data_IF_181564291626
#
_entry.id   IF_181564291626
#
_cell.length_a   1.000
_cell.length_b   1.000
_cell.length_c   1.000
_cell.angle_alpha   90.00
_cell.angle_beta   90.00
_cell.angle_gamma   90.00
#
_symmetry.space_group_name_H-M   'P 1'
#
loop_
_entity.id
_entity.type
_entity.pdbx_description
1 polymer ?
#
# COMPACT_ATOMS: atom_id res chain seq x y z
N UNK A 1 -0.27 20.91 -3.74
CA UNK A 1 -0.66 22.05 -2.45
C UNK A 1 -0.05 20.43 -0.90
N UNK A 2 0.63 20.93 -0.65
CA UNK A 2 0.71 20.03 1.19
C UNK A 2 -1.11 20.22 1.67
N UNK A 3 -1.82 19.10 1.62
CA UNK A 3 -2.74 19.63 2.56
C UNK A 3 -2.18 19.66 4.05
N UNK A 4 -2.41 20.44 5.07
CA UNK A 4 -2.25 20.51 6.35
C UNK A 4 -2.83 19.16 6.87
N UNK A 5 -2.25 19.12 7.70
CA UNK A 5 -2.28 17.45 8.60
C UNK A 5 -3.67 18.50 9.89
N UNK A 6 -3.36 19.65 9.92
CA UNK A 6 -4.23 20.07 10.75
C UNK A 6 -5.73 20.01 10.28
N UNK A 7 -5.76 20.73 9.03
CA UNK A 7 -6.99 21.12 8.09
C UNK A 7 -7.61 19.35 8.09
N UNK A 8 -6.77 18.06 7.55
CA UNK A 8 -6.82 17.10 7.61
C UNK A 8 -7.79 16.60 9.05
N UNK A 9 -7.29 16.72 9.89
CA UNK A 9 -7.88 16.39 11.08
C UNK A 9 -9.27 17.07 11.54
N UNK A 10 -9.26 18.50 11.09
CA UNK A 10 -10.15 18.80 11.12
C UNK A 10 -11.35 18.60 10.57
N UNK A 11 -11.49 18.03 9.23
CA UNK A 11 -12.15 17.76 8.37
C UNK A 11 -12.73 15.98 9.26
N UNK A 12 -12.02 15.95 9.91
CA UNK A 12 -12.28 14.22 10.20
C UNK A 12 -12.79 14.41 11.69
N UNK A 13 -12.75 15.20 11.98
CA UNK A 13 -14.00 15.78 14.02
C UNK A 13 -14.62 16.49 13.28
N UNK A 14 -14.64 17.09 12.20
CA UNK A 14 -16.21 17.74 11.60
C UNK A 14 -16.82 16.48 11.23
N UNK A 15 -16.16 15.47 10.61
CA UNK A 15 -17.20 14.48 10.07
C UNK A 15 -17.94 13.28 11.42
N UNK A 16 -16.74 13.45 12.35
CA UNK A 16 -17.31 12.16 13.15
C UNK A 16 -18.43 12.81 14.60
N UNK A 17 -18.13 14.74 14.35
CA UNK A 17 -19.79 15.11 15.14
C UNK A 17 -21.15 15.03 14.43
N UNK A 18 -21.04 14.79 13.14
CA UNK A 18 -22.36 14.29 12.69
C UNK A 18 -23.32 12.86 12.92
N UNK A 19 -24.33 13.29 13.53
CA UNK A 19 -25.05 11.91 14.46
C UNK A 19 -24.71 10.59 13.03
N UNK A 20 -24.19 9.64 13.58
CA UNK A 20 -24.33 8.05 12.76
C UNK A 20 -25.61 7.78 12.34
N UNK A 21 -26.44 7.77 13.00
CA UNK A 21 -28.46 7.40 12.70
C UNK A 21 -28.47 8.48 11.54
N UNK A 22 -27.64 9.23 10.87
CA UNK A 22 -28.06 10.34 9.46
C UNK A 22 -27.01 9.75 8.54
N UNK A 23 -26.21 9.38 8.88
CA UNK A 23 -25.34 8.72 7.67
C UNK A 23 -25.71 6.95 7.84
N UNK A 24 -26.36 6.05 8.86
CA UNK A 24 -26.70 4.86 8.80
C UNK A 24 -28.19 5.13 7.75
N UNK A 25 -28.96 5.99 8.40
CA UNK A 25 -30.48 6.07 7.24
C UNK A 25 -29.99 6.54 5.31
N UNK A 26 -28.81 6.86 5.59
CA UNK A 26 -28.80 7.11 3.82
C UNK A 26 -27.63 6.20 3.20
N UNK A 27 -27.54 5.06 3.67
CA UNK A 27 -26.63 3.68 3.36
C UNK A 27 -27.11 3.33 2.06
N UNK A 28 -28.14 2.84 2.47
CA UNK A 28 -29.33 1.97 0.84
C UNK A 28 -29.00 2.66 0.17
N UNK A 29 -29.51 4.20 -0.15
CA UNK A 29 -29.85 5.49 -0.96
C UNK A 29 -28.65 5.69 -1.93
N UNK A 30 -27.62 5.37 -0.54
CA UNK A 30 -25.91 5.81 -1.31
C UNK A 30 -25.58 4.99 -1.99
N UNK A 31 -25.77 3.76 -1.55
CA UNK A 31 -25.56 2.10 -2.76
C UNK A 31 -26.11 1.70 -3.68
N UNK A 32 -27.69 2.36 -3.90
CA UNK A 32 -28.74 2.38 -5.05
C UNK A 32 -27.88 3.22 -5.98
N UNK A 33 -27.58 4.90 -5.72
CA UNK A 33 -27.34 5.88 -6.48
C UNK A 33 -25.89 5.07 -7.10
N UNK A 34 -24.92 4.47 -6.45
CA UNK A 34 -23.57 3.92 -7.16
C UNK A 34 -23.72 3.28 -7.94
N UNK A 35 -24.86 1.77 -7.73
CA UNK A 35 -25.28 0.93 -8.78
C UNK A 35 -26.33 1.53 -9.98
N UNK A 36 -26.69 2.78 -9.74
CA UNK A 36 -27.26 3.36 -11.37
C UNK A 36 -26.18 3.99 -11.93
N UNK A 37 -25.03 4.36 -11.32
CA UNK A 37 -24.51 5.74 -11.97
C UNK A 37 -22.91 5.87 -12.36
N UNK A 38 -22.60 4.46 -11.65
CA UNK A 38 -20.92 4.14 -11.95
C UNK A 38 -20.73 2.76 -12.98
N UNK A 39 -19.34 2.69 -13.03
CA UNK A 39 -19.27 1.71 -14.24
C UNK A 39 -19.37 0.06 -12.96
N UNK A 40 -19.75 -0.58 -13.32
CA UNK A 40 -19.93 -2.07 -11.96
C UNK A 40 -18.83 -2.68 -12.25
N UNK A 41 -18.34 -2.83 -13.50
CA UNK A 41 -17.46 -3.88 -14.26
C UNK A 41 -16.31 -3.28 -13.43
N UNK A 42 -15.61 -2.28 -13.76
CA UNK A 42 -14.61 -1.43 -13.04
C UNK A 42 -14.52 -1.45 -11.32
N UNK A 43 -15.30 -1.06 -11.31
CA UNK A 43 -15.61 -1.47 -9.38
C UNK A 43 -15.68 -3.27 -8.94
N UNK A 44 -15.99 -3.84 -9.49
CA UNK A 44 -15.95 -5.03 -9.23
C UNK A 44 -14.74 -5.68 -9.09
N UNK A 45 -13.91 -5.30 -10.32
CA UNK A 45 -12.39 -5.66 -10.43
C UNK A 45 -11.69 -5.10 -9.16
N UNK A 46 -12.20 -3.88 -9.15
CA UNK A 46 -10.93 -3.08 -7.70
C UNK A 46 -11.74 -3.80 -6.05
N UNK A 47 -13.17 -3.92 -6.29
CA UNK A 47 -13.39 -4.42 -4.78
C UNK A 47 -12.50 -5.77 -4.47
N UNK A 48 -12.76 -6.68 -5.66
CA UNK A 48 -12.52 -8.04 -5.56
C UNK A 48 -10.61 -8.20 -5.47
N UNK A 49 -10.42 -7.32 -5.86
CA UNK A 49 -8.48 -6.87 -5.42
C UNK A 49 -8.38 -6.55 -4.73
N UNK A 50 -8.88 -5.58 -3.69
CA UNK A 50 -9.08 -5.18 -2.00
C UNK A 50 -9.09 -6.09 -0.99
N UNK A 51 -10.45 -7.11 -1.32
CA UNK A 51 -11.36 -7.79 -0.50
C UNK A 51 -11.85 -9.19 -1.32
N UNK A 52 -10.29 -9.73 -1.15
CA UNK A 52 -10.27 -11.43 -2.07
C UNK A 52 -10.92 -12.71 -1.25
N UNK A 53 -11.54 -12.23 -0.27
CA UNK A 53 -12.83 -13.19 0.17
C UNK A 53 -13.87 -13.32 -0.58
N UNK A 54 -14.38 -14.27 -0.98
CA UNK A 54 -15.39 -14.58 -1.62
C UNK A 54 -16.80 -15.38 -0.99
N UNK A 55 -16.37 -16.52 0.09
CA UNK A 55 -16.99 -17.43 0.92
C UNK A 55 -17.35 -16.51 2.45
N UNK A 56 -18.42 -17.12 3.39
CA UNK A 56 -19.22 -16.37 4.18
C UNK A 56 -18.03 -16.63 5.42
N UNK A 57 -17.92 -15.94 6.18
CA UNK A 57 -16.62 -15.97 7.97
C UNK A 57 -17.30 -15.29 8.72
N UNK A 58 -16.70 -16.14 10.12
CA UNK A 58 -16.94 -15.64 11.60
C UNK A 58 -16.16 -14.85 12.55
N UNK A 59 -16.08 -13.44 12.91
CA UNK A 59 -15.50 -12.95 13.77
C UNK A 59 -15.41 -13.46 15.00
N UNK A 60 -16.30 -13.77 15.43
CA UNK A 60 -17.11 -14.58 17.34
C UNK A 60 -16.15 -14.86 18.09
N UNK A 61 -15.01 -15.82 17.28
CA UNK A 61 -13.89 -16.37 18.05
C UNK A 61 -12.65 -15.16 18.27
N UNK A 62 -13.13 -13.97 17.70
CA UNK A 62 -12.05 -13.04 18.11
C UNK A 62 -12.27 -12.10 18.87
N UNK A 63 -13.32 -12.07 18.69
CA UNK A 63 -13.80 -10.34 19.95
C UNK A 63 -13.72 -11.30 21.22
N UNK A 64 -13.69 -10.41 21.95
CA UNK A 64 -12.92 -10.33 23.43
C UNK A 64 -11.63 -11.24 23.47
N UNK A 65 -11.10 -11.48 22.72
CA UNK A 65 -9.92 -12.62 22.52
C UNK A 65 -8.52 -11.88 23.26
N UNK A 66 -9.06 -10.39 23.03
CA UNK A 66 -7.85 -9.55 23.75
C UNK A 66 -6.84 -9.30 22.39
N UNK A 67 -6.44 -7.78 22.49
CA UNK A 67 -5.37 -7.33 21.47
C UNK A 67 -3.81 -8.40 22.10
N UNK A 68 -3.47 -8.92 21.06
CA UNK A 68 -2.52 -10.22 21.58
C UNK A 68 -0.77 -9.01 21.44
N UNK A 69 -0.31 -9.41 22.90
CA UNK A 69 0.99 -8.76 23.41
C UNK A 69 2.02 -9.51 22.61
N UNK A 70 1.76 -9.65 21.35
CA UNK A 70 2.86 -10.26 20.47
C UNK A 70 4.20 -9.72 19.81
N UNK A 71 5.33 -9.72 19.69
CA UNK A 71 6.40 -8.84 19.08
C UNK A 71 5.86 -9.35 17.38
N UNK A 72 5.30 -8.79 16.70
CA UNK A 72 4.97 -8.63 15.57
C UNK A 72 6.69 -9.06 14.39
N UNK A 73 6.48 -9.88 13.86
CA UNK A 73 7.51 -10.65 12.94
C UNK A 73 7.17 -10.08 11.79
N UNK A 74 7.96 -9.44 10.41
CA UNK A 74 7.70 -9.22 9.04
C UNK A 74 8.10 -10.40 8.62
N UNK A 75 6.85 -10.37 7.85
CA UNK A 75 6.38 -11.82 6.96
C UNK A 75 5.98 -12.89 8.37
N UNK A 76 5.92 -12.72 9.34
CA UNK A 76 5.49 -13.62 10.74
C UNK A 76 3.27 -13.54 9.80
N UNK A 77 2.90 -14.31 10.89
CA UNK A 77 1.59 -14.28 10.72
C UNK A 77 1.43 -13.58 12.28
N UNK A 78 -0.07 -12.71 12.43
CA UNK A 78 -0.41 -12.10 13.40
C UNK A 78 -1.97 -12.19 13.92
N UNK A 79 -2.70 -12.26 14.52
CA UNK A 79 -4.16 -12.01 15.20
C UNK A 79 -4.03 -10.29 15.08
N UNK A 80 -5.15 -10.05 14.45
CA UNK A 80 -5.56 -8.66 14.40
C UNK A 80 -6.23 -7.97 16.02
N UNK A 81 -6.46 -6.72 15.39
CA UNK A 81 -7.42 -6.39 16.26
C UNK A 81 -8.90 -6.86 16.10
N UNK A 82 -9.92 -7.13 16.87
CA UNK A 82 -11.38 -7.31 16.85
C UNK A 82 -12.43 -6.80 17.66
N UNK A 83 -12.98 -5.97 17.18
CA UNK A 83 -14.03 -5.08 18.13
C UNK A 83 -15.08 -4.75 17.09
N UNK A 84 -16.46 -3.89 18.19
CA UNK A 84 -17.64 -3.32 17.65
C UNK A 84 -17.21 -2.52 16.90
N UNK A 85 -17.28 -1.61 15.85
CA UNK A 85 -17.56 -0.45 15.52
C UNK A 85 -17.61 0.89 16.32
N UNK A 86 -18.68 0.68 17.01
CA UNK A 86 -18.57 1.86 18.26
C UNK A 86 -17.35 2.05 19.25
N UNK A 87 -16.58 1.34 19.36
CA UNK A 87 -15.18 0.92 20.14
C UNK A 87 -14.11 1.45 19.43
N UNK A 88 -14.34 1.83 18.21
CA UNK A 88 -13.06 2.53 17.29
C UNK A 88 -13.23 4.52 17.54
N UNK A 89 -12.10 4.31 18.49
CA UNK A 89 -12.08 5.60 18.96
C UNK A 89 -10.33 6.68 18.78
N UNK A 90 -10.91 7.81 18.42
CA UNK A 90 -9.57 8.46 18.17
C UNK A 90 -8.53 8.18 19.14
N UNK A 91 -7.05 8.48 18.80
CA UNK A 91 -6.06 8.71 19.88
C UNK A 91 -5.76 7.07 20.76
N UNK A 92 -6.24 6.22 19.99
CA UNK A 92 -5.36 4.80 20.81
C UNK A 92 -3.90 5.00 20.57
N UNK A 93 -3.54 4.31 21.57
CA UNK A 93 -1.75 4.29 22.29
C UNK A 93 -1.35 3.78 21.17
N UNK A 94 0.10 4.70 20.57
CA UNK A 94 1.01 4.43 19.51
C UNK A 94 0.38 3.78 18.21
N UNK A 95 -1.08 4.28 17.80
CA UNK A 95 -1.59 4.45 16.42
C UNK A 95 -1.81 6.04 15.66
N UNK A 96 -1.25 6.52 14.95
CA UNK A 96 -1.87 7.59 14.39
C UNK A 96 -3.53 7.80 14.17
N UNK A 97 -3.87 9.16 14.90
CA UNK A 97 -5.31 9.25 14.57
C UNK A 97 -5.81 9.48 13.09
N UNK A 98 -4.87 9.66 11.97
CA UNK A 98 -5.24 9.40 10.91
C UNK A 98 -5.91 8.37 10.64
N UNK A 99 -5.76 7.05 10.74
CA UNK A 99 -6.33 5.92 10.90
C UNK A 99 -7.78 5.72 11.12
N UNK A 100 -8.29 6.64 12.41
CA UNK A 100 -9.53 6.53 12.91
C UNK A 100 -9.74 7.36 11.71
N UNK A 101 -9.82 8.43 11.27
CA UNK A 101 -10.39 9.62 10.88
C UNK A 101 -10.57 8.93 8.92
N UNK A 102 -10.17 7.82 8.82
CA UNK A 102 -9.44 7.15 7.17
C UNK A 102 -11.04 6.09 7.08
N UNK A 103 -10.83 5.27 8.82
CA UNK A 103 -11.78 4.65 8.71
C UNK A 103 -13.29 5.19 8.84
N UNK A 104 -13.33 5.80 10.03
CA UNK A 104 -14.38 6.02 10.34
C UNK A 104 -15.37 7.26 9.46
N UNK A 105 -14.35 8.00 8.70
CA UNK A 105 -15.50 8.31 6.92
C UNK A 105 -16.38 7.39 6.68
N UNK A 106 -15.99 5.89 6.34
CA UNK A 106 -16.77 5.14 5.74
C UNK A 106 -17.49 4.35 7.13
N UNK A 107 -17.07 3.70 8.09
CA UNK A 107 -17.61 3.28 9.35
C UNK A 107 -19.00 3.36 9.68
N UNK A 108 -18.81 4.53 9.97
CA UNK A 108 -20.34 5.33 10.73
C UNK A 108 -21.61 5.25 9.77
N UNK A 109 -21.52 5.00 8.45
CA UNK A 109 -22.68 4.28 7.80
C UNK A 109 -23.04 3.24 8.20
N UNK A 110 -22.61 2.59 9.25
CA UNK A 110 -23.06 0.89 9.25
C UNK A 110 -23.92 1.16 10.71
N UNK A 111 -24.11 -0.12 11.49
CA UNK A 111 -24.61 -0.41 13.23
C UNK A 111 -23.32 -0.42 13.72
N UNK A 112 -23.36 0.55 14.49
CA UNK A 112 -22.54 0.27 15.72
C UNK A 112 -21.96 -0.75 16.68
N UNK A 113 -22.91 -1.69 16.54
CA UNK A 113 -23.14 -2.85 17.00
C UNK A 113 -22.17 -4.11 16.44
N UNK A 114 -21.67 -4.02 14.57
CA UNK A 114 -21.24 -4.56 13.61
C UNK A 114 -19.98 -4.83 14.28
N UNK A 115 -18.81 -6.09 14.27
CA UNK A 115 -17.94 -6.68 14.84
C UNK A 115 -16.51 -6.48 13.56
N UNK A 116 -15.86 -5.44 13.68
CA UNK A 116 -14.61 -5.88 12.66
C UNK A 116 -13.74 -6.58 12.76
N UNK A 117 -12.48 -6.91 12.38
CA UNK A 117 -11.32 -6.82 12.80
C UNK A 117 -10.31 -5.97 11.58
N UNK A 118 -9.38 -4.90 12.33
CA UNK A 118 -8.42 -4.33 11.72
C UNK A 118 -6.74 -4.28 12.21
N UNK A 119 -6.04 -4.13 11.32
CA UNK A 119 -4.63 -3.63 11.79
C UNK A 119 -3.97 -2.29 10.96
N UNK A 120 -4.13 -1.35 12.03
CA UNK A 120 -3.62 0.26 12.30
C UNK A 120 -2.05 0.15 11.91
N UNK A 121 -1.33 0.30 10.77
CA UNK A 121 0.06 0.63 10.61
C UNK A 121 0.86 0.49 9.47
N UNK A 122 1.97 -0.06 9.33
CA UNK A 122 3.00 -0.36 8.36
C UNK A 122 3.14 -2.22 8.37
N UNK A 123 1.97 -3.01 7.78
CA UNK A 123 1.42 -4.54 7.90
C UNK A 123 2.38 -4.95 6.74
N UNK A 124 3.40 -5.57 7.67
CA UNK A 124 4.77 -5.91 6.65
C UNK A 124 4.69 -8.04 6.95
N UNK A 125 2.83 -8.44 7.76
CA UNK A 125 2.72 -9.71 7.88
C UNK A 125 2.08 -9.96 7.28
N UNK A 126 1.21 -11.06 7.59
CA UNK A 126 0.00 -11.86 7.43
C UNK A 126 -0.74 -11.75 8.55
N UNK A 127 -2.19 -11.89 8.19
CA UNK A 127 -3.15 -11.88 9.37
C UNK A 127 -3.91 -13.12 9.31
N UNK A 128 -4.30 -13.67 10.33
CA UNK A 128 -4.93 -14.98 10.26
C UNK A 128 -6.08 -14.98 10.57
N UNK A 129 -7.02 -13.68 10.32
CA UNK A 129 -8.32 -13.60 10.36
C UNK A 129 -8.76 -12.42 9.26
N UNK A 130 -10.08 -12.22 8.44
CA UNK A 130 -10.23 -11.27 7.84
C UNK A 130 -10.36 -9.34 8.30
N UNK A 131 -9.75 -8.65 7.98
CA UNK A 131 -8.92 -7.84 8.48
C UNK A 131 -8.75 -6.51 8.00
N UNK A 132 -9.39 -5.70 7.77
CA UNK A 132 -9.17 -4.07 7.42
C UNK A 132 -7.67 -3.43 7.34
N UNK A 133 -7.08 -3.30 6.62
CA UNK A 133 -5.66 -3.20 7.16
C UNK A 133 -5.43 -1.87 5.53
N UNK A 134 -3.82 -0.84 5.79
CA UNK A 134 -3.69 -0.06 4.91
C UNK A 134 -2.67 -0.62 3.75
N UNK A 135 -1.92 -1.74 4.36
CA UNK A 135 -1.21 -3.03 3.35
C UNK A 135 -0.74 -4.09 3.89
N UNK A 136 -0.22 -5.16 2.49
CA UNK A 136 -0.37 -6.53 3.20
C UNK A 136 1.17 -6.86 2.02
N UNK A 137 1.74 -7.99 2.60
CA UNK A 137 2.69 -8.30 1.37
C UNK A 137 2.27 -9.14 0.06
N UNK A 138 3.66 -8.71 -0.69
CA UNK A 138 2.95 -9.38 -2.21
C UNK A 138 3.36 -10.57 -2.43
N UNK A 139 2.72 -11.55 -2.19
CA UNK A 139 2.67 -13.37 -2.21
C UNK A 139 3.66 -13.56 -3.23
N UNK A 140 3.76 -13.48 -4.83
CA UNK A 140 4.21 -13.85 -5.58
C UNK A 140 5.92 -12.90 -5.03
N UNK A 141 6.35 -11.80 -4.65
CA UNK A 141 7.69 -11.11 -4.36
C UNK A 141 8.10 -11.78 -2.97
N UNK A 142 7.17 -12.25 -2.20
CA UNK A 142 7.82 -13.21 -1.30
C UNK A 142 8.48 -14.44 -1.45
N UNK A 143 7.76 -15.35 -2.48
CA UNK A 143 7.96 -16.97 -2.92
C UNK A 143 8.99 -16.48 -3.91
N UNK A 144 9.35 -15.86 -4.77
CA UNK A 144 10.56 -15.56 -5.24
C UNK A 144 12.55 -15.27 -4.46
N UNK A 145 11.66 -14.48 -3.17
CA UNK A 145 12.91 -14.37 -2.39
C UNK A 145 13.46 -15.66 -1.25
N UNK A 146 12.51 -16.23 -1.23
CA UNK A 146 12.76 -17.64 -0.72
C UNK A 146 13.07 -18.40 -1.41
N UNK A 147 12.82 -18.87 -2.64
CA UNK A 147 13.16 -19.54 -3.76
C UNK A 147 13.75 -19.12 -4.90
N UNK A 148 15.14 -18.49 -4.78
CA UNK A 148 16.13 -17.78 -6.04
C UNK A 148 16.25 -18.68 -7.31
N UNK A 149 15.67 -20.33 -6.63
CA UNK A 149 16.01 -21.41 -7.93
C UNK A 149 15.18 -21.84 -8.79
N UNK A 150 13.81 -21.12 -8.41
CA UNK A 150 12.55 -22.07 -9.30
C UNK A 150 12.52 -20.98 -10.55
N UNK A 151 13.07 -20.22 -10.81
CA UNK A 151 12.89 -19.27 -12.40
C UNK A 151 14.48 -20.35 -13.27
N UNK A 152 15.39 -20.66 -12.33
CA UNK A 152 16.35 -21.22 -13.35
C UNK A 152 17.17 -22.82 -12.81
N UNK A 153 16.00 -23.53 -12.55
CA UNK A 153 16.65 -25.02 -12.33
C UNK A 153 15.46 -26.03 -13.27
N UNK A 154 15.83 -25.95 -14.54
CA UNK A 154 15.48 -27.81 -15.20
C UNK A 154 16.27 -28.68 -14.57
N UNK A 155 15.73 -29.56 -14.14
CA UNK A 155 16.44 -31.02 -13.34
C UNK A 155 18.03 -30.81 -12.53
N UNK A 156 17.76 -30.70 -11.06
CA UNK A 156 18.85 -31.97 -10.74
C UNK A 156 18.02 -31.95 -9.52
N UNK A 157 18.20 -33.55 -9.32
CA UNK A 157 18.20 -34.46 -8.49
C UNK A 157 18.88 -34.71 -6.99
N UNK A 158 18.72 -33.55 -6.33
CA UNK A 158 19.23 -33.36 -4.79
C UNK A 158 18.31 -34.77 -3.24
N UNK A 159 19.35 -35.34 -2.82
CA UNK A 159 18.66 -36.04 -1.95
C UNK A 159 18.05 -36.32 -1.24
N UNK A 160 16.79 -37.17 -0.23
CA UNK A 160 16.40 -37.09 -0.04
C UNK A 160 15.66 -36.71 1.42
N UNK A 161 17.18 -36.76 1.97
CA UNK A 161 17.53 -36.87 3.74
C UNK A 161 17.28 -35.51 3.63
N UNK A 162 17.67 -34.34 3.22
CA UNK A 162 18.18 -32.80 3.39
C UNK A 162 16.00 -31.91 3.47
N UNK A 163 15.39 -32.98 1.90
CA UNK A 163 14.09 -32.13 2.00
C UNK A 163 13.46 -31.88 3.30
N UNK A 164 13.17 -33.01 4.59
CA UNK A 164 12.54 -33.53 5.54
C UNK A 164 12.51 -32.77 6.64
N UNK A 165 14.07 -31.75 6.76
CA UNK A 165 14.11 -30.76 7.78
C UNK A 165 14.10 -29.29 7.34
N UNK A 166 14.49 -29.05 5.70
CA UNK A 166 13.95 -27.87 5.35
C UNK A 166 12.50 -27.47 4.95
N UNK A 167 11.69 -28.41 4.80
CA UNK A 167 10.14 -28.45 4.94
C UNK A 167 9.67 -28.12 5.39
N UNK A 168 10.01 -28.47 6.84
CA UNK A 168 9.09 -27.85 8.17
C UNK A 168 8.81 -26.53 8.16
N UNK A 169 10.08 -26.03 7.70
CA UNK A 169 9.89 -24.30 8.57
C UNK A 169 9.54 -23.55 6.81
N UNK A 170 9.98 -24.14 5.49
CA UNK A 170 9.26 -24.17 4.46
C UNK A 170 7.45 -24.00 4.06
N UNK A 171 7.16 -25.02 4.77
CA UNK A 171 5.93 -25.27 4.70
C UNK A 171 4.86 -24.48 5.24
N UNK A 172 5.19 -23.76 6.55
CA UNK A 172 4.69 -22.77 7.12
C UNK A 172 4.70 -21.78 5.96
N UNK A 173 5.98 -21.25 5.56
CA UNK A 173 6.13 -20.19 4.62
C UNK A 173 5.00 -20.47 3.27
N UNK A 174 4.81 -21.64 2.72
CA UNK A 174 3.89 -21.50 1.93
C UNK A 174 2.69 -21.72 2.47
N UNK A 175 2.07 -21.86 3.51
CA UNK A 175 0.70 -21.73 3.82
C UNK A 175 0.25 -20.26 3.93
N UNK A 176 0.78 -19.10 4.21
CA UNK A 176 0.62 -17.73 4.40
C UNK A 176 -0.15 -17.32 3.19
N UNK A 177 -0.93 -16.88 3.03
CA UNK A 177 -1.71 -16.01 1.89
C UNK A 177 -2.04 -14.51 2.48
N UNK A 178 -1.98 -13.38 1.39
CA UNK A 178 -2.16 -12.21 2.09
C UNK A 178 -3.76 -11.57 2.24
N UNK A 179 -4.35 -12.74 1.89
CA UNK A 179 -6.22 -12.94 1.41
C UNK A 179 -6.85 -12.44 2.51
N UNK A 180 -6.61 -12.41 4.05
CA UNK A 180 -7.46 -12.01 4.90
C UNK A 180 -6.57 -10.72 5.44
N UNK A 181 -5.68 -10.18 4.68
CA UNK A 181 -5.64 -8.66 4.57
C UNK A 181 -6.36 -7.47 3.38
N UNK A 182 -7.36 -7.49 3.93
CA UNK A 182 -8.18 -6.67 3.00
C UNK A 182 -7.96 -5.31 3.59
N UNK A 183 -7.48 -4.46 1.87
CA UNK A 183 -6.87 -3.56 1.73
C UNK A 183 -8.20 -2.42 1.66
N UNK A 184 -7.75 -1.22 2.41
CA UNK A 184 -8.48 -0.48 2.74
C UNK A 184 -7.47 1.08 2.60
N UNK A 185 -8.58 2.45 2.06
CA UNK A 185 -7.52 2.96 1.53
C UNK A 185 -7.00 4.43 3.49
N UNK A 186 -5.78 3.95 3.52
CA UNK A 186 -5.78 4.18 4.87
C UNK A 186 -4.23 5.33 4.66
N UNK A 187 -4.34 6.39 5.97
CA UNK A 187 -3.03 6.93 5.95
C UNK A 187 -3.31 8.30 4.42
N UNK A 188 -4.40 8.07 4.09
CA UNK A 188 -4.66 8.90 3.00
C UNK A 188 -4.08 9.78 2.30
N UNK A 189 -3.66 10.78 3.65
CA UNK A 189 -2.80 12.06 3.54
C UNK A 189 -1.63 12.18 3.13
N UNK A 190 -1.16 10.72 3.51
CA UNK A 190 0.61 11.44 3.79
C UNK A 190 0.79 10.27 2.00
N UNK A 191 -0.05 9.26 1.74
CA UNK A 191 0.22 7.83 0.88
C UNK A 191 -0.45 8.42 -0.63
N UNK A 192 -1.74 9.41 -0.68
CA UNK A 192 -2.41 9.57 -1.98
C UNK A 192 -2.60 10.96 -2.15
N UNK A 193 -1.05 11.55 -2.39
CA UNK A 193 -0.83 12.90 -2.57
C UNK A 193 -0.47 12.90 -4.29
N UNK A 194 -1.33 12.63 -5.29
CA UNK A 194 -0.42 13.06 -7.02
C UNK A 194 -1.06 15.02 -6.83
N UNK A 195 0.27 14.88 -7.27
CA UNK A 195 0.86 16.49 -7.45
C UNK A 195 0.73 16.93 -9.25
N UNK A 196 0.51 17.98 -9.60
CA UNK A 196 0.79 18.38 -10.80
C UNK A 196 2.07 18.64 -10.76
N UNK A 197 3.53 18.14 -11.85
CA UNK A 197 5.03 18.83 -11.86
C UNK A 197 4.47 19.65 -13.21
N UNK A 198 4.66 21.16 -13.03
CA UNK A 198 5.04 21.37 -14.05
C UNK A 198 6.31 22.25 -15.04
N UNK A 199 7.65 21.19 -14.58
CA UNK A 199 8.88 20.93 -15.19
C UNK A 199 8.64 19.89 -16.14
N UNK A 200 9.16 20.12 -17.09
CA UNK A 200 9.41 19.24 -18.34
C UNK A 200 10.53 18.53 -17.86
N UNK A 201 10.72 17.08 -18.61
CA UNK A 201 11.55 16.38 -18.39
C UNK A 201 13.18 16.51 -18.62
N UNK A 202 12.88 17.00 -19.82
CA UNK A 202 13.95 17.65 -20.50
C UNK A 202 14.90 18.90 -19.48
N UNK A 203 13.93 19.65 -18.89
CA UNK A 203 14.73 20.87 -18.24
C UNK A 203 15.13 20.20 -16.64
N UNK A 204 15.16 19.06 -16.71
CA UNK A 204 15.44 18.30 -15.12
C UNK A 204 17.16 18.02 -15.25
N UNK A 205 17.55 17.77 -14.06
CA UNK A 205 18.93 17.47 -14.00
C UNK A 205 19.12 16.04 -13.85
N UNK A 206 20.24 15.40 -14.97
CA UNK A 206 20.15 14.14 -15.44
C UNK A 206 20.83 13.30 -13.78
N UNK A 207 20.17 13.41 -13.21
CA UNK A 207 20.53 12.81 -11.38
C UNK A 207 19.81 12.23 -11.07
N UNK A 208 19.70 10.91 -10.42
CA UNK A 208 19.52 10.11 -9.63
C UNK A 208 19.00 10.79 -7.95
N UNK A 209 17.88 11.26 -7.28
CA UNK A 209 17.46 12.06 -6.43
C UNK A 209 17.09 10.89 -5.26
N UNK A 210 17.30 11.03 -3.69
CA UNK A 210 16.71 10.68 -2.24
C UNK A 210 16.83 11.55 -1.47
N UNK A 211 16.10 11.64 -0.71
CA UNK A 211 16.22 12.52 0.60
C UNK A 211 15.01 11.16 1.46
N UNK A 212 15.68 10.29 2.29
CA UNK A 212 14.58 9.94 3.05
C UNK A 212 15.27 8.73 4.85
N UNK A 213 14.48 8.82 5.74
CA UNK A 213 15.26 7.70 6.51
C UNK A 213 15.47 6.49 6.09
N UNK A 214 17.14 5.84 5.91
CA UNK A 214 17.02 5.16 6.08
C UNK A 214 17.89 4.42 7.29
N UNK A 215 16.79 3.42 7.62
CA UNK A 215 16.79 2.47 8.94
C UNK A 215 17.12 0.81 8.44
N UNK A 216 16.62 0.55 7.71
CA UNK A 216 16.48 -1.02 6.86
C UNK A 216 17.92 -0.90 6.10
N UNK A 217 18.16 -2.25 6.34
CA UNK A 217 19.37 -2.43 5.52
C UNK A 217 19.83 -2.57 4.63
N UNK A 218 18.65 -2.54 3.11
CA UNK A 218 18.25 -2.87 1.70
C UNK A 218 18.60 -0.76 1.32
N UNK A 219 18.09 0.07 2.48
CA UNK A 219 18.11 1.16 2.23
C UNK A 219 19.31 1.79 2.59
N UNK A 220 20.31 1.06 3.91
CA UNK A 220 21.87 1.73 3.71
C UNK A 220 22.59 0.57 3.16
N UNK A 221 22.26 -0.47 1.87
CA UNK A 221 23.56 -1.00 0.92
C UNK A 221 23.03 0.01 -0.14
N UNK A 222 21.97 0.56 -0.30
CA UNK A 222 22.16 1.69 -1.58
C UNK A 222 22.41 2.74 -1.45
N UNK A 223 22.71 2.97 -0.12
CA UNK A 223 23.48 4.43 0.68
C UNK A 223 25.18 3.80 0.27
N UNK A 224 25.48 2.94 0.94
CA UNK A 224 26.72 2.16 0.93
C UNK A 224 27.03 2.63 -0.33
N UNK A 225 26.24 2.16 -1.94
CA UNK A 225 27.20 1.57 -2.66
C UNK A 225 27.27 2.84 -3.73
N UNK A 226 26.16 4.08 -3.48
CA UNK A 226 25.53 4.96 -4.08
C UNK A 226 26.00 6.20 -3.88
N UNK A 227 26.10 6.47 -2.40
CA UNK A 227 26.24 8.24 -1.56
C UNK A 227 27.20 8.69 -2.42
N UNK A 228 28.08 8.35 -3.18
CA UNK A 228 29.37 9.32 -3.60
C UNK A 228 29.37 9.14 -5.41
N UNK A 229 27.97 8.66 -5.51
CA UNK A 229 28.40 8.23 -7.21
C UNK A 229 28.02 9.80 -7.74
N UNK A 230 28.76 9.67 -9.11
CA UNK A 230 28.19 11.13 -9.47
C UNK A 230 27.02 11.32 -10.24
N UNK A 231 26.65 10.02 -10.68
CA UNK A 231 25.26 10.52 -10.88
C UNK A 231 23.91 10.31 -10.08
N UNK A 232 24.34 10.23 -8.33
CA UNK A 232 23.51 10.06 -7.76
C UNK A 232 23.72 11.18 -6.46
N UNK A 233 22.37 11.99 -5.85
CA UNK A 233 22.45 12.78 -4.75
C UNK A 233 21.27 12.20 -3.72
N UNK A 234 21.89 11.77 -2.58
CA UNK A 234 21.21 10.89 -1.66
C UNK A 234 21.37 11.38 -0.69
N UNK A 235 20.42 10.94 0.62
CA UNK A 235 20.87 11.55 1.70
C UNK A 235 19.59 10.69 2.96
N UNK A 236 20.49 9.78 3.98
CA UNK A 236 19.77 9.73 5.49
C UNK A 236 19.16 11.24 5.87
N UNK A 237 17.63 11.20 5.94
CA UNK A 237 17.27 12.38 6.80
C UNK A 237 15.94 12.04 7.58
N UNK A 238 16.35 10.90 8.54
CA UNK A 238 15.78 10.64 9.67
C UNK A 238 16.56 10.91 11.15
N UNK A 239 16.82 10.19 12.04
CA UNK A 239 17.49 10.50 13.38
C UNK A 239 18.97 10.89 12.99
N UNK A 240 19.23 12.17 13.55
CA UNK A 240 20.74 12.69 13.32
C UNK A 240 21.59 11.79 13.93
N UNK A 241 21.61 11.17 14.70
CA UNK A 241 22.52 10.14 15.90
C UNK A 241 22.38 8.80 14.99
N UNK A 242 22.21 8.35 13.61
CA UNK A 242 21.76 7.02 12.75
C UNK A 242 22.82 7.71 11.25
N UNK A 243 23.64 6.85 10.97
CA UNK A 243 24.10 6.65 9.83
C UNK A 243 24.66 7.95 9.24
N UNK A 244 25.43 8.97 10.44
CA UNK A 244 26.05 10.41 10.32
C UNK A 244 26.37 10.59 8.84
N UNK A 245 27.18 9.51 8.20
CA UNK A 245 28.45 9.87 7.45
C UNK A 245 27.23 10.07 5.88
N UNK A 246 25.60 9.81 5.90
CA UNK A 246 24.79 10.19 4.81
C UNK A 246 23.95 10.93 5.66
N UNK A 247 24.09 12.09 6.61
CA UNK A 247 23.13 12.58 6.69
C UNK A 247 22.73 13.92 5.77
N UNK A 248 21.61 14.44 5.34
CA UNK A 248 21.27 15.56 4.79
C UNK A 248 20.39 16.20 4.90
N UNK A 249 19.97 17.86 4.69
CA UNK A 249 18.92 17.92 4.83
C UNK A 249 17.34 17.84 4.21
N UNK A 250 16.40 17.59 5.39
CA UNK A 250 15.00 17.25 4.57
C UNK A 250 14.99 18.21 3.16
N UNK A 251 14.31 18.18 2.37
CA UNK A 251 13.98 18.83 1.13
C UNK A 251 12.43 18.83 0.15
N UNK A 252 11.88 19.84 0.34
CA UNK A 252 10.39 19.98 -0.23
C UNK A 252 10.31 18.80 -1.39
N UNK A 253 8.93 18.72 -1.48
CA UNK A 253 8.98 17.73 -2.63
C UNK A 253 9.08 18.24 -3.95
N UNK A 254 8.60 19.48 -4.31
CA UNK A 254 8.99 20.94 -5.23
C UNK A 254 10.51 20.57 -5.57
N UNK A 255 11.66 21.11 -4.67
CA UNK A 255 12.77 20.49 -5.18
C UNK A 255 13.10 19.29 -5.45
N UNK A 256 12.71 18.17 -5.17
CA UNK A 256 12.71 17.04 -5.57
C UNK A 256 12.28 16.76 -7.27
N UNK A 257 11.36 17.70 -7.61
CA UNK A 257 10.90 17.57 -9.35
C UNK A 257 12.13 18.09 -9.96
N UNK A 258 13.35 19.16 -9.46
CA UNK A 258 14.01 18.92 -10.23
C UNK A 258 14.87 18.16 -10.63
N UNK A 259 14.77 16.95 -10.58
CA UNK A 259 15.91 15.99 -10.90
C UNK A 259 15.19 14.63 -11.60
N UNK A 260 15.47 14.26 -12.90
CA UNK A 260 14.92 13.70 -13.69
C UNK A 260 14.77 12.12 -13.34
N UNK A 261 15.51 11.50 -12.22
CA UNK A 261 15.55 10.60 -11.76
C UNK A 261 14.78 10.23 -10.19
N UNK A 262 14.04 9.66 -9.56
CA UNK A 262 13.39 9.79 -8.11
C UNK A 262 13.62 8.51 -7.73
N UNK A 263 14.31 7.96 -6.33
CA UNK A 263 14.46 6.61 -6.10
C UNK A 263 13.27 6.81 -4.60
N UNK A 264 12.60 5.32 -4.86
CA UNK A 264 11.57 5.34 -4.05
C UNK A 264 11.93 3.76 -3.56
N UNK A 265 12.07 3.97 -2.86
CA UNK A 265 13.07 2.13 -1.95
C UNK A 265 11.62 2.46 -1.16
N UNK A 266 10.92 1.66 -0.49
CA UNK A 266 10.31 0.81 0.66
C UNK A 266 11.05 0.73 1.69
N UNK A 267 10.26 1.21 2.83
CA UNK A 267 10.51 0.89 4.30
C UNK A 267 10.14 -0.08 5.10
N UNK A 268 9.53 -0.06 6.16
CA UNK A 268 8.65 -0.66 6.49
C UNK A 268 7.84 -1.99 5.97
N UNK A 269 7.04 -1.24 5.53
CA UNK A 269 6.04 -1.18 4.08
C UNK A 269 6.28 -0.08 2.82
N UNK A 270 5.14 -0.15 1.92
CA UNK A 270 4.88 0.82 0.72
C UNK A 270 5.72 2.16 1.07
N UNK A 271 6.55 2.66 0.00
CA UNK A 271 7.16 3.93 0.16
C UNK A 271 6.58 4.92 -0.35
N UNK A 272 6.20 5.73 0.83
CA UNK A 272 5.46 6.81 0.61
C UNK A 272 5.53 8.03 -0.36
N UNK A 273 6.62 8.39 -1.23
CA UNK A 273 6.65 8.97 -1.87
C UNK A 273 6.14 8.23 -3.45
N UNK A 274 6.28 7.15 -3.28
CA UNK A 274 5.99 6.56 -4.58
C UNK A 274 4.65 6.85 -5.51
N UNK A 275 3.83 7.55 -4.94
CA UNK A 275 2.65 7.90 -5.45
C UNK A 275 2.51 9.20 -6.47
N UNK A 276 3.23 9.98 -5.66
CA UNK A 276 3.43 11.42 -6.06
C UNK A 276 5.02 11.12 -6.93
N UNK A 277 5.50 10.30 -6.71
CA UNK A 277 7.13 10.53 -7.69
C UNK A 277 6.30 10.29 -9.16
N UNK A 278 5.59 8.57 -9.14
CA UNK A 278 4.53 8.55 -9.78
C UNK A 278 3.65 9.44 -11.23
N UNK A 279 3.59 10.51 -10.10
CA UNK A 279 2.25 11.66 -10.74
C UNK A 279 3.33 12.62 -10.91
N UNK A 280 4.64 13.07 -11.18
CA UNK A 280 5.24 13.78 -11.41
C UNK A 280 6.08 13.42 -13.06
N UNK A 281 6.49 14.72 -13.47
CA UNK A 281 7.41 14.56 -14.27
C UNK A 281 8.67 13.93 -14.25
N UNK A 282 8.59 13.17 -13.28
CA UNK A 282 10.52 12.57 -13.10
C UNK A 282 9.75 11.14 -13.22
N UNK A 283 11.28 10.05 -13.82
CA UNK A 283 11.12 8.94 -13.97
C UNK A 283 11.26 8.26 -12.56
N UNK A 284 10.37 7.41 -12.23
CA UNK A 284 10.40 6.36 -10.79
C UNK A 284 11.69 5.21 -11.12
N UNK A 285 12.27 5.29 -10.07
CA UNK A 285 13.27 4.25 -10.01
C UNK A 285 12.83 3.40 -8.81
N UNK A 286 12.97 2.61 -8.83
CA UNK A 286 12.47 1.22 -7.71
C UNK A 286 12.81 -0.30 -8.37
N UNK A 287 13.18 -0.61 -6.91
CA UNK A 287 13.04 -2.49 -7.66
C UNK A 287 11.37 -2.83 -7.56
N UNK A 288 11.03 -4.11 -7.86
CA UNK A 288 9.73 -4.48 -7.72
C UNK A 288 9.14 -4.50 -6.33
N UNK A 289 8.20 -3.98 -6.13
CA UNK A 289 7.26 -3.71 -4.80
C UNK A 289 7.53 -5.04 -4.51
N UNK A 290 7.50 -4.51 -2.77
CA UNK A 290 7.11 -6.03 -1.59
C UNK A 290 5.86 -5.82 -1.23
N UNK A 291 5.20 -5.05 -1.22
CA UNK A 291 4.11 -4.85 -0.43
C UNK A 291 3.55 -3.84 -1.07
N UNK A 292 1.88 -4.00 -0.81
CA UNK A 292 0.99 -3.63 -1.34
C UNK A 292 -0.06 -2.68 -0.69
N UNK A 293 -0.63 -1.57 -1.15
CA UNK A 293 -1.79 -0.48 -0.28
C UNK A 293 -3.28 -0.67 -1.53
N UNK A 294 -4.02 -0.22 -0.91
CA UNK A 294 -5.04 0.51 -2.08
C UNK A 294 -4.41 1.07 -3.53
N UNK A 295 -3.66 1.64 -3.65
CA UNK A 295 -3.00 1.72 -4.73
C UNK A 295 -2.20 0.85 -5.81
N UNK A 296 -2.48 -0.59 -5.00
CA UNK A 296 -2.14 -1.70 -6.25
C UNK A 296 -0.99 -2.00 -7.05
N UNK A 297 0.02 -1.71 -5.93
CA UNK A 297 1.94 -1.61 -6.16
C UNK A 297 2.04 -3.03 -7.40
N UNK A 298 1.18 -4.39 -6.71
CA UNK A 298 1.82 -5.46 -7.48
C UNK A 298 1.25 -5.18 -8.82
N UNK A 299 0.37 -4.35 -9.41
CA UNK A 299 0.09 -4.06 -11.17
C UNK A 299 0.94 -2.88 -12.04
N UNK A 300 2.10 -2.42 -11.14
CA UNK A 300 3.36 -1.59 -11.57
C UNK A 300 3.72 -2.84 -12.61
N UNK A 301 3.97 -2.56 -13.95
CA UNK A 301 4.95 -3.42 -14.95
C UNK A 301 6.40 -2.45 -14.39
N UNK A 302 7.26 -3.59 -14.74
CA UNK A 302 8.17 -2.73 -14.53
C UNK A 302 9.07 -2.57 -15.94
N UNK A 303 10.05 -1.57 -15.94
CA UNK A 303 10.18 -1.10 -17.65
C UNK A 303 9.20 -0.60 -18.10
N UNK A 304 7.89 0.12 -17.75
CA UNK A 304 6.83 0.49 -18.06
C UNK A 304 5.78 1.65 -17.72
N UNK A 305 5.68 1.12 -15.93
CA UNK A 305 5.16 2.15 -15.09
C UNK A 305 6.58 2.44 -14.39
N UNK A 306 7.60 2.18 -13.93
CA UNK A 306 8.67 2.93 -13.32
C UNK A 306 10.06 2.05 -14.07
N UNK A 307 10.89 2.45 -13.95
CA UNK A 307 12.57 2.08 -14.50
C UNK A 307 13.03 1.04 -12.90
N UNK A 308 12.97 -0.27 -13.79
CA UNK A 308 13.52 -1.37 -12.57
C UNK A 308 14.17 -1.65 -12.37
N UNK A 309 15.10 -1.70 -11.16
CA UNK A 309 16.18 -1.65 -10.73
C UNK A 309 16.70 -3.17 -10.07
N UNK A 310 17.26 -3.80 -10.29
CA UNK A 310 17.30 -5.17 -9.44
C UNK A 310 17.65 -4.84 -7.91
N UNK A 311 16.69 -5.93 -6.87
CA UNK A 311 17.05 -6.29 -5.67
C UNK A 311 18.34 -5.73 -4.39
N UNK A 312 19.48 -6.03 -5.26
CA UNK A 312 20.83 -5.97 -5.13
C UNK A 312 21.36 -4.51 -5.72
N UNK A 313 20.31 -3.60 -6.22
CA UNK A 313 21.26 -2.41 -7.02
C UNK A 313 22.15 -2.64 -8.40
N UNK A 314 21.93 -3.55 -8.46
CA UNK A 314 23.64 -3.25 -9.27
C UNK A 314 24.04 -3.35 -10.71
N UNK A 315 22.18 -3.16 -11.47
CA UNK A 315 21.80 -2.31 -12.70
C UNK A 315 22.15 -1.08 -12.81
N UNK A 316 21.61 -0.73 -11.53
CA UNK A 316 21.60 0.58 -11.49
C UNK A 316 21.93 2.00 -12.51
N UNK A 317 23.16 1.83 -12.39
CA UNK A 317 23.84 2.74 -13.50
C UNK A 317 23.85 2.27 -14.58
N UNK A 318 23.90 1.21 -15.25
CA UNK A 318 23.68 0.85 -16.84
C UNK A 318 21.87 1.79 -17.35
N UNK A 319 21.24 2.08 -16.41
CA UNK A 319 19.57 2.04 -16.28
C UNK A 319 19.82 3.47 -16.84
N UNK A 320 20.58 3.96 -15.10
CA UNK A 320 20.60 5.82 -15.99
C UNK A 320 21.11 6.19 -16.62
N UNK A 321 22.19 5.23 -16.99
CA UNK A 321 22.57 5.78 -18.38
C UNK A 321 22.40 5.70 -19.58
N UNK A 322 21.63 4.32 -19.69
CA UNK A 322 20.08 3.96 -20.64
C UNK A 322 19.34 5.36 -21.07
N UNK A 323 18.57 5.78 -20.19
CA UNK A 323 17.57 6.39 -20.17
C UNK A 323 17.81 8.33 -20.32
N UNK A 324 18.90 8.12 -20.09
CA UNK A 324 19.48 9.91 -19.99
C UNK A 324 19.84 10.08 -21.28
N UNK A 325 20.59 8.40 -22.35
CA UNK A 325 20.70 8.59 -23.86
C UNK A 325 19.38 8.41 -24.39
N UNK A 326 18.41 7.92 -23.60
CA UNK A 326 17.45 8.06 -24.45
C UNK A 326 15.98 8.46 -23.60
N UNK A 327 15.84 10.40 -24.03
CA UNK A 327 14.97 10.61 -22.80
C UNK A 327 13.12 10.69 -23.71
N UNK A 328 13.54 10.16 -24.48
CA UNK A 328 11.76 9.71 -25.18
C UNK A 328 11.11 7.85 -24.33
N UNK A 329 12.30 7.53 -24.37
CA UNK A 329 11.80 5.83 -23.61
C UNK A 329 11.40 6.19 -21.45
N UNK A 330 11.79 7.61 -21.26
CA UNK A 330 11.56 8.04 -19.88
C UNK A 330 10.31 8.53 -19.81
N UNK A 331 10.37 9.32 -20.84
CA UNK A 331 8.83 10.00 -21.20
C UNK A 331 8.17 8.89 -21.51
N UNK A 332 7.59 7.99 -22.09
CA UNK A 332 7.09 6.91 -22.47
C UNK A 332 7.12 6.29 -20.89
N UNK A 333 8.01 5.85 -20.06
CA UNK A 333 7.48 5.34 -18.38
C UNK A 333 7.08 6.26 -18.08
N UNK A 334 6.85 7.57 -18.03
CA UNK A 334 6.09 8.68 -17.15
C UNK A 334 4.58 8.92 -17.66
N UNK A 335 4.63 9.01 -18.69
CA UNK A 335 2.97 8.88 -19.58
C UNK A 335 2.52 7.56 -19.54
N UNK A 336 2.91 6.52 -18.99
CA UNK A 336 2.44 5.07 -19.03
C UNK A 336 2.39 5.29 -17.22
N UNK A 337 2.63 5.59 -15.95
CA UNK A 337 2.85 5.86 -14.91
C UNK A 337 1.51 6.45 -14.58
N UNK A 338 1.21 7.96 -15.27
CA UNK A 338 0.15 8.88 -15.32
C UNK A 338 -0.80 8.32 -15.74
N UNK A 339 -1.09 7.43 -16.71
CA UNK A 339 -2.42 6.78 -17.01
C UNK A 339 -2.21 6.10 -16.08
N UNK A 340 -1.64 4.99 -14.93
CA UNK A 340 -1.99 4.16 -14.06
C UNK A 340 -2.29 5.57 -13.12
N UNK A 341 -1.95 6.10 -12.43
CA UNK A 341 -2.61 6.86 -11.35
C UNK A 341 -3.68 7.81 -11.27
N UNK A 342 -4.16 7.58 -12.61
CA UNK A 342 -5.33 8.55 -13.23
C UNK A 342 -6.77 7.59 -12.74
N UNK A 343 -6.62 6.74 -12.87
CA UNK A 343 -7.76 5.65 -11.79
C UNK A 343 -7.50 5.79 -10.87
N UNK A 344 -7.01 6.84 -10.01
CA UNK A 344 -7.37 6.87 -8.11
C UNK A 344 -7.89 7.95 -7.98
N UNK A 345 -7.98 9.36 -9.21
CA UNK A 345 -8.17 10.85 -8.72
C UNK A 345 -9.84 10.66 -9.18
N UNK A 346 -10.55 9.60 -9.88
CA UNK A 346 -12.14 10.31 -9.42
C UNK A 346 -12.84 9.79 -8.25
N UNK A 347 -12.98 10.98 -7.35
CA UNK A 347 -13.26 10.44 -6.09
C UNK A 347 -14.60 10.01 -5.86
N UNK A 348 -15.69 10.00 -6.77
CA UNK A 348 -16.42 9.53 -6.77
C UNK A 348 -16.87 7.87 -6.57
N UNK A 349 -15.88 7.44 -7.67
CA UNK A 349 -15.24 6.08 -7.88
C UNK A 349 -14.68 4.89 -6.16
N UNK A 350 -13.39 6.24 -5.72
CA UNK A 350 -13.20 5.96 -4.93
C UNK A 350 -13.64 5.88 -3.27
N UNK A 351 -14.72 6.80 -3.54
CA UNK A 351 -15.82 6.65 -1.97
C UNK A 351 -16.46 6.04 -1.96
N UNK A 352 -16.96 5.46 -3.71
CA UNK A 352 -17.81 4.05 -3.64
C UNK A 352 -17.29 2.99 -3.55
N UNK A 353 -15.91 2.55 -4.09
CA UNK A 353 -14.98 1.38 -3.31
C UNK A 353 -15.07 1.10 -1.80
N UNK A 354 -14.62 2.18 -1.58
CA UNK A 354 -14.44 2.43 0.35
C UNK A 354 -15.57 2.15 0.69
N UNK A 355 -16.71 2.20 0.39
CA UNK A 355 -17.82 2.11 1.25
C UNK A 355 -18.14 1.08 0.88
N UNK A 356 -18.04 0.10 -0.32
CA UNK A 356 -18.50 -1.33 -0.94
C UNK A 356 -17.38 -2.09 -0.58
N UNK A 357 -16.17 -2.10 -0.35
CA UNK A 357 -15.67 -2.86 0.50
C UNK A 357 -15.91 -3.36 1.60
N UNK A 358 -16.33 -2.09 2.67
CA UNK A 358 -16.55 -2.26 3.73
C UNK A 358 -18.25 -2.93 3.95
N UNK A 359 -18.75 -2.65 2.73
CA UNK A 359 -20.25 -4.05 2.77
C UNK A 359 -20.26 -5.07 2.45
N UNK A 360 -19.07 -5.35 1.69
CA UNK A 360 -18.72 -6.85 1.20
C UNK A 360 -18.33 -7.11 2.31
N UNK A 361 -17.80 -6.46 3.18
CA UNK A 361 -16.76 -7.43 4.35
C UNK A 361 -18.09 -7.60 5.79
N UNK A 362 -19.12 -6.46 5.67
CA UNK A 362 -20.10 -7.06 6.91
C UNK A 362 -21.45 -7.84 6.11
N UNK A 363 -20.74 -7.78 4.77
CA UNK A 363 -22.39 -9.16 4.21
C UNK A 363 -21.59 -10.66 4.22
N UNK A 364 -19.82 -10.39 4.06
CA UNK A 364 -19.63 -11.96 4.38
C UNK A 364 -19.72 -12.60 5.81
N UNK A 365 -19.37 -11.77 6.26
CA UNK A 365 -19.47 -11.86 8.07
C UNK A 365 -20.46 -12.04 8.63
N UNK A 366 -21.66 -12.17 7.50
CA UNK A 366 -23.19 -12.61 8.49
C UNK A 366 -23.84 -11.25 9.15
N UNK A 367 -23.47 -10.39 9.01
CA UNK A 367 -23.99 -9.26 9.80
C UNK A 367 -24.88 -8.18 8.70
N UNK A 368 -24.80 -8.07 7.89
CA UNK A 368 -26.28 -7.60 7.09
C UNK A 368 -26.64 -8.24 5.19
N UNK A 369 -27.75 -8.26 5.54
CA UNK A 369 -28.00 -8.36 3.83
C UNK A 369 -27.89 -7.63 3.13
N UNK A 370 -27.92 -7.95 1.72
CA UNK A 370 -27.71 -7.04 0.52
C UNK A 370 -28.36 -7.87 -0.82
N UNK A 371 -28.93 -6.78 -1.71
CA UNK A 371 -29.20 -6.99 -2.80
C UNK A 371 -28.65 -7.75 -3.81
N UNK A 372 -29.76 -8.33 -4.76
CA UNK A 372 -29.13 -9.61 -5.68
C UNK A 372 -27.85 -8.92 -7.17
N UNK A 373 -28.41 -7.81 -7.04
CA UNK A 373 -27.58 -6.70 -7.92
C UNK A 373 -26.11 -6.75 -6.96
N UNK A 374 -25.65 -6.13 -5.85
CA UNK A 374 -24.62 -6.32 -4.54
C UNK A 374 -24.01 -7.67 -5.02
N UNK A 375 -24.62 -8.52 -5.05
CA UNK A 375 -23.92 -10.13 -4.96
C UNK A 375 -23.39 -10.41 -5.98
N UNK A 376 -24.10 -9.99 -7.23
CA UNK A 376 -23.49 -10.02 -8.42
C UNK A 376 -22.26 -9.09 -8.77
N UNK A 377 -22.31 -7.62 -8.17
CA UNK A 377 -20.89 -6.72 -7.95
C UNK A 377 -20.03 -7.14 -7.18
N UNK A 378 -20.30 -7.91 -6.18
CA UNK A 378 -19.08 -8.27 -4.87
C UNK A 378 -18.84 -10.42 -5.86
N UNK A 379 -19.23 -10.89 -7.18
CA UNK A 379 -19.04 -11.96 -7.62
C UNK A 379 -19.15 -12.84 -6.12
N UNK A 380 -20.52 -12.64 -5.56
CA UNK A 380 -20.37 -14.24 -4.64
C UNK A 380 -22.34 -14.51 -4.98
#
# INVERSE_FOLDING_TARGET
>A
MSFSRAMYNAKGIMQAIVPRAITQKSLESRIQKILDSLDLEALKWRINFYHQIHTPFRLEPLYNAGYPEQKIQRLGTFTPHCDKLKNNKPFQKGVSSVYYYDSYEWTRYFNDEFLWCYEFGDVNYYLDAPSITKTRPIDSQVKSHINPKAESSKELKIDSQIESKLDSKLDSAYAQSNQNSILFKLEKYRHFCFLKDNIDFDDKQDVLFFRGAAYQNHRVDFLQKYFNDSLCDLGHTGNPSVHKQWLKPKISIKEHLKYKFLLSLEGNDVASNLKWILSSNSACVMPMPKYESWFMESKLVPDYHFICIADDYSNLKEKLAFYIANPNKAKEIIHNAHQFCAQFMDKQVEDALSLLVLRKYFYLSGQQEITQEEKALFGI
#
